data_IF_099895442048
#
_entry.id   IF_099895442048
#
_cell.length_a   1.000
_cell.length_b   1.000
_cell.length_c   1.000
_cell.angle_alpha   90.00
_cell.angle_beta   90.00
_cell.angle_gamma   90.00
#
_symmetry.space_group_name_H-M   'P 1'
#
loop_
_entity.id
_entity.type
_entity.pdbx_description
1 polymer ?
#
# COMPACT_ATOMS: atom_id res chain seq x y z
N UNK A 1 15.29 -12.90 -75.04
CA UNK A 1 15.54 -11.90 -74.84
C UNK A 1 13.91 -11.54 -73.48
N UNK A 2 14.46 -11.78 -72.52
CA UNK A 2 13.55 -11.45 -71.38
C UNK A 2 13.58 -9.80 -71.02
N UNK A 3 12.60 -8.86 -71.04
CA UNK A 3 12.69 -7.50 -70.80
C UNK A 3 12.38 -7.77 -69.36
N UNK A 4 13.37 -6.80 -68.82
CA UNK A 4 13.45 -6.18 -67.30
C UNK A 4 12.80 -5.16 -67.23
N UNK A 5 11.54 -5.40 -65.78
CA UNK A 5 10.80 -4.60 -65.59
C UNK A 5 11.50 -3.90 -64.21
N UNK A 6 11.93 -2.68 -64.40
CA UNK A 6 12.64 -1.91 -63.31
C UNK A 6 11.04 -1.39 -61.93
N UNK A 7 10.83 -1.97 -60.92
CA UNK A 7 9.88 -1.74 -60.16
C UNK A 7 10.45 -0.31 -58.97
N UNK A 8 9.93 0.79 -59.36
CA UNK A 8 10.40 1.57 -58.86
C UNK A 8 9.86 2.10 -57.30
N UNK A 9 10.69 1.60 -56.24
CA UNK A 9 10.04 1.58 -54.82
C UNK A 9 10.30 2.96 -54.00
N UNK A 10 8.93 3.56 -54.11
CA UNK A 10 8.71 5.26 -53.38
C UNK A 10 9.02 4.99 -51.59
N UNK A 11 9.94 5.08 -51.30
CA UNK A 11 10.03 5.29 -50.24
C UNK A 11 9.69 6.85 -49.63
N UNK A 12 8.44 6.58 -48.83
CA UNK A 12 7.64 7.87 -48.09
C UNK A 12 8.36 7.81 -46.84
N UNK A 13 9.50 8.92 -46.78
CA UNK A 13 9.98 9.40 -45.07
C UNK A 13 8.47 10.40 -44.84
N UNK A 14 7.69 9.51 -43.98
CA UNK A 14 6.88 10.67 -42.99
C UNK A 14 7.55 11.30 -41.91
N UNK A 15 8.19 12.38 -41.94
CA UNK A 15 8.45 13.34 -41.22
C UNK A 15 7.32 13.57 -40.39
N UNK A 16 7.86 12.79 -39.07
CA UNK A 16 6.67 13.36 -37.79
C UNK A 16 7.15 14.81 -37.13
N UNK A 17 6.73 15.91 -36.98
CA UNK A 17 7.10 17.31 -36.47
C UNK A 17 6.78 16.64 -34.96
N UNK A 18 7.54 16.72 -34.57
CA UNK A 18 7.59 16.53 -32.84
C UNK A 18 7.54 18.20 -32.34
N UNK A 19 6.52 18.47 -32.33
CA UNK A 19 6.20 19.79 -31.49
C UNK A 19 6.71 19.65 -29.78
N UNK A 20 7.64 20.28 -28.95
CA UNK A 20 7.85 20.42 -27.80
C UNK A 20 6.76 20.73 -27.56
N UNK A 21 6.43 19.75 -26.40
CA UNK A 21 5.65 19.77 -25.46
C UNK A 21 5.80 20.59 -24.21
N UNK A 22 5.22 21.48 -24.53
CA UNK A 22 5.17 23.01 -23.67
C UNK A 22 5.16 22.38 -21.70
N UNK A 23 5.97 22.47 -21.09
CA UNK A 23 5.90 22.10 -19.54
C UNK A 23 4.85 23.18 -18.89
N UNK A 24 3.72 22.43 -18.72
CA UNK A 24 3.32 22.93 -17.97
C UNK A 24 3.80 23.52 -16.45
N UNK A 25 3.97 24.40 -16.09
CA UNK A 25 3.71 24.98 -14.83
C UNK A 25 2.94 24.63 -13.37
N UNK A 26 3.15 23.31 -13.02
CA UNK A 26 2.25 23.44 -11.91
C UNK A 26 2.37 24.12 -10.91
N UNK A 27 1.87 25.39 -10.32
CA UNK A 27 1.99 26.00 -9.72
C UNK A 27 2.08 25.79 -8.24
N UNK A 28 2.80 25.39 -7.21
CA UNK A 28 2.93 25.15 -6.03
C UNK A 28 2.09 25.92 -4.77
N UNK A 29 0.80 24.79 -4.64
CA UNK A 29 -0.14 25.25 -3.67
C UNK A 29 1.00 24.29 -2.63
N UNK A 30 1.44 24.85 -1.71
CA UNK A 30 2.24 24.37 -0.83
C UNK A 30 0.89 24.73 0.29
N UNK A 31 -0.11 23.29 0.86
CA UNK A 31 -0.54 23.59 1.59
C UNK A 31 0.02 23.67 3.18
N UNK A 32 -0.07 24.64 3.90
CA UNK A 32 0.87 25.40 5.07
C UNK A 32 -0.09 24.60 6.11
N UNK A 33 0.20 23.17 6.40
CA UNK A 33 0.07 22.87 7.94
C UNK A 33 0.55 23.79 8.92
N UNK A 34 -0.36 24.55 9.51
CA UNK A 34 0.32 25.31 10.41
C UNK A 34 0.46 24.86 11.92
N UNK A 35 1.70 25.02 11.77
CA UNK A 35 2.62 24.70 13.17
C UNK A 35 2.21 25.91 13.95
N UNK A 36 1.33 25.07 14.73
CA UNK A 36 1.16 26.32 16.18
C UNK A 36 2.40 26.39 16.85
N UNK A 37 2.72 27.71 16.34
CA UNK A 37 4.05 28.17 17.13
C UNK A 37 3.87 28.91 18.04
N UNK A 38 3.83 28.77 19.49
CA UNK A 38 3.78 29.33 20.56
C UNK A 38 4.81 31.47 20.63
N UNK A 39 4.08 31.67 20.59
CA UNK A 39 4.64 32.98 20.22
C UNK A 39 5.07 33.76 21.85
N UNK A 40 6.05 33.67 22.55
CA UNK A 40 6.84 34.27 23.76
C UNK A 40 6.55 35.65 23.07
N UNK A 41 5.38 36.35 23.83
CA UNK A 41 5.57 37.97 24.24
C UNK A 41 6.76 38.25 25.94
N UNK A 42 7.68 38.55 25.33
CA UNK A 42 8.32 39.50 26.23
C UNK A 42 7.55 40.73 26.83
N UNK A 43 7.42 40.97 27.98
CA UNK A 43 7.19 42.07 28.53
C UNK A 43 7.85 42.12 30.07
N UNK A 44 8.56 43.41 29.55
CA UNK A 44 9.86 43.75 30.95
C UNK A 44 8.92 44.44 32.27
N UNK A 45 8.81 43.76 33.50
CA UNK A 45 7.76 44.69 34.42
C UNK A 45 8.31 44.30 35.41
N UNK A 46 9.33 45.45 36.41
CA UNK A 46 9.66 45.04 37.76
C UNK A 46 8.48 45.03 38.24
N UNK A 47 8.72 44.12 39.80
CA UNK A 47 7.69 44.47 41.31
C UNK A 47 7.69 43.95 41.65
N UNK A 48 8.53 43.74 42.87
CA UNK A 48 8.49 43.16 44.30
C UNK A 48 7.03 42.53 44.80
N UNK A 49 7.34 41.42 45.67
CA UNK A 49 6.54 40.97 46.62
C UNK A 49 5.67 39.88 47.01
N UNK A 50 6.01 39.13 47.61
CA UNK A 50 5.40 38.22 48.81
C UNK A 50 3.60 37.85 48.53
N UNK A 51 3.05 37.09 48.25
CA UNK A 51 2.51 35.78 49.38
C UNK A 51 2.28 33.93 49.20
N UNK A 52 3.16 33.58 50.35
CA UNK A 52 2.67 32.62 50.16
C UNK A 52 1.56 31.93 50.34
N UNK A 53 1.37 30.40 50.15
CA UNK A 53 0.31 29.62 50.52
C UNK A 53 -1.01 29.73 50.06
N UNK A 54 -1.80 28.90 49.81
CA UNK A 54 -3.06 28.12 49.74
C UNK A 54 -3.98 28.41 48.55
N UNK A 55 -3.42 27.01 47.80
CA UNK A 55 -4.36 26.61 46.74
C UNK A 55 -3.94 25.42 45.89
N UNK A 56 -3.59 24.46 46.44
CA UNK A 56 -3.34 23.07 45.32
C UNK A 56 -3.90 23.42 44.28
N UNK A 57 -2.75 23.78 42.98
CA UNK A 57 -3.28 23.14 41.87
C UNK A 57 -3.47 22.01 41.93
N UNK A 58 -4.62 21.57 40.72
CA UNK A 58 -5.03 19.94 40.93
C UNK A 58 -3.97 19.65 39.67
N UNK A 59 -3.10 18.73 40.07
CA UNK A 59 -2.30 18.05 39.09
C UNK A 59 -3.18 17.72 38.19
N UNK A 60 -3.12 18.01 36.42
CA UNK A 60 -3.96 17.34 35.83
C UNK A 60 -3.51 16.31 35.26
N UNK A 61 -3.70 15.39 35.99
CA UNK A 61 -3.22 13.94 35.72
C UNK A 61 -3.40 13.79 34.14
N UNK A 62 -2.20 13.21 33.14
CA UNK A 62 -2.36 12.99 31.93
C UNK A 62 -2.67 11.65 32.32
N UNK A 63 -4.35 11.79 31.70
CA UNK A 63 -4.87 10.71 31.54
C UNK A 63 -4.47 9.51 30.65
N UNK A 64 -2.88 8.85 31.38
CA UNK A 64 -2.42 7.49 30.58
C UNK A 64 -3.47 6.87 29.70
N UNK A 65 -4.03 6.80 28.76
CA UNK A 65 -5.08 6.26 28.17
C UNK A 65 -4.31 4.96 28.30
N UNK A 66 -4.98 3.87 28.96
CA UNK A 66 -5.28 2.61 29.50
C UNK A 66 -5.04 1.71 27.82
N UNK A 67 -4.02 1.21 27.95
CA UNK A 67 -3.81 0.47 26.58
C UNK A 67 -5.17 -0.22 26.34
N UNK A 68 -5.74 0.23 24.74
CA UNK A 68 -6.71 -0.35 24.80
C UNK A 68 -6.50 -2.04 24.49
N UNK A 69 -7.67 -2.78 25.38
CA UNK A 69 -7.91 -4.44 25.77
C UNK A 69 -8.09 -4.90 24.12
N UNK A 70 -7.49 -5.95 24.76
CA UNK A 70 -7.24 -7.22 22.77
C UNK A 70 -8.38 -6.64 22.50
N UNK A 71 -8.09 -6.18 20.75
CA UNK A 71 -9.54 -6.29 20.00
C UNK A 71 -10.03 -7.72 19.71
N UNK A 72 -11.29 -8.37 20.23
CA UNK A 72 -11.67 -9.20 20.05
C UNK A 72 -11.76 -9.88 18.79
N UNK A 73 -11.48 -9.08 17.58
CA UNK A 73 -11.73 -9.38 16.08
C UNK A 73 -10.88 -10.34 15.21
N UNK A 74 -11.28 -11.54 14.33
CA UNK A 74 -10.57 -12.29 13.97
C UNK A 74 -9.78 -11.30 12.78
N UNK A 75 -8.84 -11.97 12.06
CA UNK A 75 -7.90 -11.53 11.07
C UNK A 75 -8.00 -12.85 10.09
N UNK A 76 -7.61 -12.88 8.95
CA UNK A 76 -6.64 -13.26 7.85
C UNK A 76 -7.77 -14.58 7.39
N UNK A 77 -9.01 -14.61 7.77
CA UNK A 77 -9.81 -15.25 7.38
C UNK A 77 -10.36 -15.42 5.78
N UNK A 78 -10.20 -16.09 4.86
CA UNK A 78 -11.02 -15.91 3.35
C UNK A 78 -11.83 -16.43 3.55
N UNK A 79 -13.00 -16.76 2.39
CA UNK A 79 -14.14 -16.99 1.92
C UNK A 79 -13.38 -17.80 0.76
N UNK A 80 -14.19 -18.97 1.55
CA UNK A 80 -13.99 -19.90 0.91
C UNK A 80 -14.88 -20.54 -0.51
N UNK A 81 -13.75 -20.57 -1.75
CA UNK A 81 -14.47 -21.05 -3.17
C UNK A 81 -14.08 -22.30 -3.58
N UNK A 82 -15.07 -22.57 -4.47
CA UNK A 82 -14.88 -23.51 -5.83
C UNK A 82 -13.76 -23.22 -6.57
N UNK A 83 -12.65 -24.11 -5.74
CA UNK A 83 -11.42 -24.08 -7.10
C UNK A 83 -11.86 -24.02 -8.66
N UNK A 84 -10.96 -23.01 -9.11
CA UNK A 84 -11.17 -23.08 -10.50
C UNK A 84 -9.44 -23.18 -11.08
N UNK A 85 -9.21 -24.42 -11.60
CA UNK A 85 -7.49 -24.22 -11.83
C UNK A 85 -7.13 -23.50 -12.99
N UNK A 86 -6.04 -22.94 -12.91
CA UNK A 86 -5.05 -22.23 -13.77
C UNK A 86 -5.10 -20.51 -13.96
N UNK A 87 -4.20 -20.20 -13.18
CA UNK A 87 -4.11 -18.50 -13.39
C UNK A 87 -5.13 -17.72 -13.61
N UNK A 88 -6.42 -17.10 -12.31
CA UNK A 88 -7.50 -17.16 -12.74
C UNK A 88 -8.02 -16.10 -11.79
N UNK A 89 -8.99 -15.16 -12.14
CA UNK A 89 -9.74 -14.48 -11.59
C UNK A 89 -10.05 -14.93 -10.16
N UNK A 90 -10.06 -14.38 -8.65
CA UNK A 90 -10.33 -15.13 -7.76
C UNK A 90 -11.66 -15.29 -7.51
N UNK A 91 -12.02 -15.92 -6.43
CA UNK A 91 -13.60 -16.18 -6.19
C UNK A 91 -13.92 -14.64 -5.51
N UNK A 92 -15.27 -13.87 -6.24
CA UNK A 92 -15.70 -12.86 -5.38
C UNK A 92 -15.46 -12.97 -3.81
N UNK A 93 -15.06 -11.74 -3.39
CA UNK A 93 -14.91 -11.13 -2.14
C UNK A 93 -13.90 -12.53 -1.22
N UNK A 94 -12.86 -13.14 -1.95
CA UNK A 94 -12.12 -14.06 -1.41
C UNK A 94 -11.22 -13.69 -0.64
N UNK A 95 -10.32 -12.52 -0.60
CA UNK A 95 -9.74 -11.77 0.22
C UNK A 95 -10.39 -10.48 0.93
N UNK A 96 -11.12 -10.88 1.83
CA UNK A 96 -12.12 -9.68 2.10
C UNK A 96 -11.15 -8.32 2.91
N UNK A 97 -10.05 -8.61 3.26
CA UNK A 97 -9.16 -7.26 3.12
C UNK A 97 -8.67 -6.69 2.03
N UNK A 98 -8.42 -6.88 0.86
CA UNK A 98 -8.28 -6.06 -0.32
C UNK A 98 -8.92 -4.87 -0.81
N UNK A 99 -8.82 -3.46 -0.35
CA UNK A 99 -8.51 -2.28 -1.00
C UNK A 99 -8.52 -1.68 -2.10
N UNK A 100 -9.10 -0.93 -2.64
CA UNK A 100 -9.00 -0.06 -3.98
C UNK A 100 -8.52 1.22 -3.30
N UNK A 101 -7.38 1.84 -3.47
CA UNK A 101 -7.28 3.46 -3.17
C UNK A 101 -7.68 3.49 -4.78
N UNK A 102 -9.01 4.93 -4.82
CA UNK A 102 -8.92 5.74 -5.66
C UNK A 102 -8.95 7.12 -5.40
N UNK A 103 -8.43 7.73 -6.33
CA UNK A 103 -7.99 9.12 -6.49
C UNK A 103 -8.54 9.70 -7.24
N UNK A 104 -9.36 10.96 -6.96
CA UNK A 104 -10.10 11.89 -8.05
C UNK A 104 -10.84 11.15 -8.87
N UNK A 105 -11.46 10.52 -7.91
CA UNK A 105 -12.69 9.06 -9.16
C UNK A 105 -11.61 7.88 -9.77
N UNK A 106 -10.48 7.85 -10.01
CA UNK A 106 -9.83 7.09 -10.78
C UNK A 106 -8.95 6.12 -9.36
N UNK A 107 -8.77 4.25 -10.23
CA UNK A 107 -8.33 3.50 -9.41
C UNK A 107 -6.61 4.30 -9.94
N UNK A 108 -6.54 4.02 -8.49
CA UNK A 108 -4.70 4.48 -8.00
C UNK A 108 -3.80 3.70 -7.53
N UNK A 109 -4.07 3.06 -6.55
CA UNK A 109 -3.30 1.97 -5.93
C UNK A 109 -4.06 1.03 -4.56
N UNK A 110 -3.68 -0.26 -5.09
CA UNK A 110 -4.24 -1.50 -3.83
C UNK A 110 -3.77 -0.69 -2.16
N UNK A 111 -4.30 -1.02 -1.48
CA UNK A 111 -4.16 -1.46 -0.03
C UNK A 111 -4.68 -2.79 0.88
N UNK A 112 -4.65 -2.95 2.00
CA UNK A 112 -4.89 -3.74 2.77
C UNK A 112 -5.49 -3.01 4.04
N UNK A 113 -6.70 -3.74 4.47
CA UNK A 113 -7.40 -3.29 5.63
C UNK A 113 -6.96 -4.21 6.37
N UNK A 114 -6.23 -4.00 7.87
CA UNK A 114 -5.87 -3.93 8.91
C UNK A 114 -6.57 -4.06 10.27
N UNK A 115 -7.32 -3.34 9.96
CA UNK A 115 -8.59 -3.17 11.33
C UNK A 115 -9.47 -2.29 10.76
N UNK A 116 -10.81 -2.24 11.95
CA UNK A 116 -11.82 -1.06 11.39
C UNK A 116 -11.60 0.17 10.88
N UNK A 117 -10.44 0.69 11.19
CA UNK A 117 -10.04 2.22 11.12
C UNK A 117 -8.51 2.19 9.99
N UNK A 118 -8.29 1.26 10.17
CA UNK A 118 -7.18 1.18 9.08
C UNK A 118 -7.06 0.62 7.76
N UNK A 119 -6.25 1.27 6.92
CA UNK A 119 -5.52 0.13 5.77
C UNK A 119 -4.01 0.81 5.41
N UNK A 120 -3.42 -0.53 5.60
CA UNK A 120 -1.64 -0.54 4.99
C UNK A 120 -1.71 0.25 3.37
N UNK A 121 -0.97 0.54 2.77
CA UNK A 121 -0.48 0.81 1.27
C UNK A 121 0.93 1.19 1.40
N UNK A 122 1.45 1.24 0.64
CA UNK A 122 3.13 1.63 0.39
C UNK A 122 3.01 3.70 0.49
N UNK A 123 3.80 4.00 0.95
CA UNK A 123 4.14 5.24 0.43
C UNK A 123 3.84 6.21 -0.23
N UNK A 124 4.73 5.69 -1.80
CA UNK A 124 4.76 5.89 -2.96
C UNK A 124 2.86 6.31 -3.14
N UNK A 125 2.54 5.60 -2.79
CA UNK A 125 0.61 5.41 -3.45
C UNK A 125 0.24 6.90 -2.99
N UNK A 126 0.55 7.75 -1.96
CA UNK A 126 -0.17 8.38 -1.27
C UNK A 126 0.34 10.01 -1.07
N UNK A 127 1.93 10.12 -1.91
CA UNK A 127 2.94 10.93 -1.68
C UNK A 127 2.26 11.89 -3.13
N UNK A 128 2.38 13.38 -2.31
CA UNK A 128 1.88 14.43 -3.00
C UNK A 128 0.14 14.21 -3.80
N UNK A 129 -0.41 13.43 -2.84
CA UNK A 129 -2.04 13.29 -3.07
C UNK A 129 -2.75 14.29 -1.96
N UNK A 130 -3.78 14.53 -2.49
CA UNK A 130 -4.73 15.61 -1.67
C UNK A 130 -5.66 14.33 -1.17
N UNK A 131 -5.66 14.85 0.31
CA UNK A 131 -6.14 13.74 1.66
C UNK A 131 -7.60 13.54 1.15
N UNK A 132 -8.21 14.58 1.06
CA UNK A 132 -10.04 15.06 0.64
C UNK A 132 -10.35 14.25 -0.76
N UNK A 133 -9.67 14.19 -1.68
CA UNK A 133 -10.02 13.55 -2.98
C UNK A 133 -9.51 12.05 -2.73
N UNK A 134 -8.98 11.34 -1.44
CA UNK A 134 -8.24 10.06 -1.88
C UNK A 134 -9.81 9.18 -0.94
N UNK A 135 -10.40 8.01 -1.71
CA UNK A 135 -11.60 6.76 -1.44
C UNK A 135 -10.61 5.90 -1.05
N UNK A 136 -11.02 4.90 -0.13
CA UNK A 136 -11.06 3.68 0.18
C UNK A 136 -12.44 3.09 -0.11
N UNK A 137 -11.81 1.84 -1.03
CA UNK A 137 -12.79 1.03 -1.59
C UNK A 137 -12.93 -0.33 -1.00
N UNK A 138 -13.44 -1.05 -0.39
CA UNK A 138 -13.77 -2.42 0.13
C UNK A 138 -14.35 -3.04 -0.16
N UNK A 139 -14.62 -4.64 -0.19
CA UNK A 139 -15.90 -5.46 -0.52
C UNK A 139 -15.46 -5.09 -2.21
N UNK A 140 -15.05 -5.05 -3.00
CA UNK A 140 -15.27 -4.40 -4.24
C UNK A 140 -14.67 -5.63 -4.93
N UNK A 141 -15.32 -6.63 -5.81
CA UNK A 141 -14.68 -7.61 -7.33
C UNK A 141 -14.41 -6.86 -8.47
N UNK A 142 -15.28 -6.60 -8.92
CA UNK A 142 -15.33 -5.98 -10.25
C UNK A 142 -15.61 -4.74 -9.83
N UNK A 143 -14.02 -3.67 -10.67
CA UNK A 143 -13.80 -2.48 -10.60
C UNK A 143 -14.91 -1.60 -11.66
N UNK A 144 -15.63 -2.38 -12.59
CA UNK A 144 -16.20 -1.96 -13.90
C UNK A 144 -17.73 -1.59 -13.34
N UNK A 145 -17.88 -2.39 -12.55
CA UNK A 145 -19.68 -2.21 -12.13
C UNK A 145 -19.39 -1.44 -10.60
N UNK A 146 -20.60 -0.66 -10.99
CA UNK A 146 -20.94 0.20 -10.34
C UNK A 146 -21.69 -0.17 -8.92
N UNK A 147 -21.35 -0.48 -7.62
CA UNK A 147 -22.41 -0.87 -6.57
C UNK A 147 -21.91 -2.48 -6.92
N UNK A 148 -20.74 -3.35 -7.13
CA UNK A 148 -20.49 -4.83 -7.09
C UNK A 148 -20.88 -5.09 -5.68
N UNK A 149 -22.40 -5.60 -5.61
CA UNK A 149 -22.84 -6.17 -4.20
C UNK A 149 -22.43 -5.19 -3.09
N UNK A 150 -21.59 -5.81 -1.53
CA UNK A 150 -21.54 -5.11 -0.85
C UNK A 150 -20.22 -4.39 -0.56
N UNK A 151 -20.07 -3.33 -1.56
CA UNK A 151 -18.83 -2.60 -1.59
C UNK A 151 -19.04 -1.71 -0.43
N UNK A 152 -17.74 -1.33 0.13
CA UNK A 152 -17.63 -0.09 1.02
C UNK A 152 -16.80 0.90 1.11
N UNK A 153 -17.38 2.48 0.55
CA UNK A 153 -16.64 3.08 0.37
C UNK A 153 -16.13 4.45 1.47
N UNK A 154 -15.11 4.53 1.72
CA UNK A 154 -14.54 5.14 2.84
C UNK A 154 -13.55 6.81 2.71
N UNK A 155 -14.00 7.32 3.17
CA UNK A 155 -13.11 8.83 2.84
C UNK A 155 -12.09 8.20 3.64
N UNK A 156 -10.93 9.53 3.78
CA UNK A 156 -9.70 9.31 4.89
C UNK A 156 -9.24 10.16 5.87
N UNK A 157 -9.28 10.44 6.88
CA UNK A 157 -9.42 11.06 7.79
C UNK A 157 -7.76 11.65 8.22
N UNK A 158 -6.99 11.20 8.11
CA UNK A 158 -5.34 10.92 8.11
C UNK A 158 -4.46 10.22 6.97
N UNK A 159 -3.21 10.61 6.82
CA UNK A 159 -2.46 9.75 5.77
C UNK A 159 -0.86 9.53 7.17
N UNK A 160 -0.42 8.58 7.09
CA UNK A 160 0.68 8.61 8.08
C UNK A 160 1.62 7.88 7.10
N UNK A 161 2.55 8.35 6.63
CA UNK A 161 3.97 8.06 5.59
C UNK A 161 4.99 7.98 6.55
N UNK A 162 5.66 6.93 6.61
CA UNK A 162 7.17 6.68 7.20
C UNK A 162 7.92 7.63 6.86
N UNK A 163 8.33 8.47 8.29
CA UNK A 163 9.11 9.54 7.75
C UNK A 163 10.40 9.59 6.96
N UNK A 164 11.28 8.54 7.04
CA UNK A 164 11.99 7.87 6.20
C UNK A 164 11.85 7.61 5.01
N UNK A 165 10.63 7.50 4.47
CA UNK A 165 10.58 6.85 3.40
C UNK A 165 11.27 8.30 1.49
N UNK A 166 12.45 6.76 1.11
CA UNK A 166 12.64 7.56 -0.01
C UNK A 166 12.43 7.40 -1.29
N UNK A 167 11.96 8.66 -2.44
CA UNK A 167 11.38 8.41 -3.45
C UNK A 167 12.32 7.90 -4.03
N UNK A 168 13.49 7.91 -4.14
CA UNK A 168 14.79 7.50 -5.39
C UNK A 168 14.99 6.27 -4.93
N UNK A 169 15.05 5.96 -3.51
CA UNK A 169 15.89 4.11 -3.10
C UNK A 169 14.62 3.62 -3.22
N UNK A 170 13.21 3.81 -2.77
CA UNK A 170 11.84 3.43 -2.38
C UNK A 170 12.18 2.66 -0.66
N UNK A 171 12.77 3.14 0.01
CA UNK A 171 12.97 2.45 0.65
C UNK A 171 12.31 3.28 1.99
N UNK A 172 11.83 2.38 2.73
CA UNK A 172 10.56 2.72 3.98
C UNK A 172 9.13 3.18 3.01
N UNK A 173 9.01 2.37 2.24
CA UNK A 173 7.40 2.22 1.49
C UNK A 173 6.50 1.73 2.19
N UNK A 174 5.90 2.57 3.41
CA UNK A 174 5.14 2.10 4.07
C UNK A 174 3.91 3.50 4.61
N UNK A 175 3.02 3.17 4.12
CA UNK A 175 1.96 4.90 4.83
C UNK A 175 0.91 3.64 5.49
N UNK A 176 -0.09 4.24 6.49
CA UNK A 176 -1.38 4.19 6.80
C UNK A 176 -1.82 5.23 6.54
N UNK A 177 -3.63 4.93 6.45
CA UNK A 177 -4.54 5.81 5.98
C UNK A 177 -5.63 5.18 6.80
N UNK A 178 -5.89 6.41 7.95
CA UNK A 178 -7.10 6.22 8.60
C UNK A 178 -8.19 6.48 8.29
N UNK A 179 -9.00 5.68 8.39
CA UNK A 179 -10.50 6.09 7.66
C UNK A 179 -11.36 7.23 8.31
N UNK A 180 -12.10 7.90 7.87
CA UNK A 180 -13.06 8.63 8.39
C UNK A 180 -14.22 7.88 9.36
N UNK A 181 -14.94 7.00 8.74
CA UNK A 181 -15.86 6.30 9.75
C UNK A 181 -15.30 4.73 9.46
N UNK A 182 -15.45 4.17 10.81
CA UNK A 182 -14.65 2.42 10.95
C UNK A 182 -15.74 2.04 10.10
N UNK A 183 -15.23 1.07 9.77
CA UNK A 183 -15.89 -0.47 8.95
C UNK A 183 -16.32 -1.13 10.03
N UNK A 184 -17.81 -1.49 9.75
CA UNK A 184 -18.36 -3.11 10.24
C UNK A 184 -17.63 -4.48 9.43
N UNK A 185 -17.60 -5.26 10.08
CA UNK A 185 -17.14 -6.77 9.48
C UNK A 185 -18.17 -7.23 8.74
N UNK A 186 -17.80 -7.55 7.86
CA UNK A 186 -18.63 -8.35 6.93
C UNK A 186 -18.34 -9.74 6.51
N UNK A 187 -19.24 -10.74 5.27
CA UNK A 187 -18.44 -11.88 4.93
C UNK A 187 -17.26 -11.17 3.33
N UNK A 188 -17.70 -9.90 3.02
CA UNK A 188 -17.27 -8.91 2.42
C UNK A 188 -15.73 -8.24 2.69
N UNK A 189 -15.52 -7.84 3.65
CA UNK A 189 -14.97 -6.64 4.76
C UNK A 189 -14.38 -7.18 6.04
N UNK A 190 -13.35 -7.88 5.87
CA UNK A 190 -12.37 -8.66 6.93
C UNK A 190 -11.05 -8.38 7.21
N UNK A 191 -10.46 -7.63 8.08
CA UNK A 191 -8.69 -7.78 8.11
C UNK A 191 -8.26 -8.78 8.06
N UNK A 192 -6.93 -8.08 7.56
CA UNK A 192 -5.29 -9.49 7.23
C UNK A 192 -4.76 -9.59 8.45
N UNK A 193 -4.47 -10.38 8.70
CA UNK A 193 -3.38 -10.34 10.05
C UNK A 193 -2.40 -9.56 9.60
N UNK A 194 -1.79 -8.91 10.50
CA UNK A 194 -0.18 -8.67 10.67
C UNK A 194 0.84 -10.22 10.61
N UNK A 195 2.12 -10.13 10.67
CA UNK A 195 2.66 -11.34 10.51
C UNK A 195 3.62 -10.80 12.07
N UNK A 196 3.67 -12.43 12.62
CA UNK A 196 4.31 -12.81 13.92
C UNK A 196 5.79 -11.57 13.78
N UNK A 197 6.20 -11.20 14.88
CA UNK A 197 7.07 -10.77 15.29
C UNK A 197 8.26 -12.01 15.14
N UNK A 198 9.43 -11.51 13.99
CA UNK A 198 10.47 -12.71 13.69
C UNK A 198 10.24 -13.44 12.40
N UNK A 199 8.81 -13.74 12.27
CA UNK A 199 8.76 -14.41 10.72
C UNK A 199 9.35 -13.87 9.73
N UNK A 200 10.49 -15.19 9.17
CA UNK A 200 10.92 -14.82 8.23
C UNK A 200 10.41 -15.54 6.99
N UNK A 201 9.36 -15.08 5.95
CA UNK A 201 9.01 -15.49 5.26
C UNK A 201 9.61 -16.35 3.67
N UNK A 202 11.38 -16.28 3.74
CA UNK A 202 11.83 -16.35 2.81
C UNK A 202 12.02 -18.12 2.58
N UNK A 203 11.83 -17.85 1.45
CA UNK A 203 11.36 -19.51 0.87
C UNK A 203 10.09 -20.33 1.00
N UNK A 204 9.04 -19.38 1.09
CA UNK A 204 7.86 -19.49 0.85
C UNK A 204 7.20 -19.67 -0.10
N UNK A 205 5.93 -19.67 -0.57
CA UNK A 205 5.17 -19.48 -1.04
C UNK A 205 4.28 -17.88 -0.93
N UNK A 206 4.28 -17.28 -1.45
CA UNK A 206 3.22 -15.84 -1.15
C UNK A 206 2.28 -15.57 -2.38
N UNK A 207 1.27 -14.97 -2.16
CA UNK A 207 0.09 -14.95 -2.84
C UNK A 207 -0.09 -12.82 -3.13
N UNK A 208 -0.19 -12.69 -4.13
CA UNK A 208 0.12 -11.78 -4.69
C UNK A 208 -1.32 -11.22 -5.04
N UNK A 209 -2.19 -10.20 -4.41
CA UNK A 209 -3.63 -10.05 -4.67
C UNK A 209 -3.72 -8.51 -5.16
N UNK A 210 -4.71 -8.43 -6.17
CA UNK A 210 -4.87 -7.08 -6.92
C UNK A 210 -5.93 -6.64 -8.25
N UNK A 211 -6.20 -5.49 -8.72
CA UNK A 211 -6.52 -5.39 -9.83
C UNK A 211 -5.28 -5.23 -10.96
N UNK A 212 -3.86 -5.22 -10.86
CA UNK A 212 -2.64 -5.36 -11.58
C UNK A 212 -3.01 -5.44 -12.60
N UNK A 213 -2.16 -4.82 -13.72
CA UNK A 213 -1.98 -5.52 -15.31
C UNK A 213 -1.96 -7.04 -15.12
N UNK A 214 -2.30 -7.46 -16.04
CA UNK A 214 -2.03 -9.44 -16.34
C UNK A 214 -0.83 -9.40 -17.28
N UNK A 215 -0.44 -8.82 -17.70
CA UNK A 215 0.83 -8.63 -18.76
C UNK A 215 1.65 -6.83 -18.54
N UNK A 216 3.14 -7.06 -18.89
CA UNK A 216 3.45 -5.67 -18.66
C UNK A 216 2.93 -5.22 -20.27
N UNK A 217 2.83 -4.00 -20.12
CA UNK A 217 1.68 -3.00 -20.97
C UNK A 217 0.38 -3.60 -21.33
N UNK A 218 -0.28 -4.15 -20.60
CA UNK A 218 -1.71 -4.94 -21.17
C UNK A 218 -2.80 -3.82 -19.97
N UNK A 219 -3.98 -4.29 -20.55
CA UNK A 219 -5.15 -3.42 -19.24
C UNK A 219 -4.80 -3.75 -17.96
N UNK A 220 -5.33 -3.01 -17.29
CA UNK A 220 -5.55 -3.40 -15.81
C UNK A 220 -6.82 -4.29 -15.51
N UNK A 221 -6.59 -5.55 -14.99
CA UNK A 221 -7.56 -6.40 -14.44
C UNK A 221 -8.98 -5.80 -14.04
N UNK A 222 -9.98 -5.96 -14.88
CA UNK A 222 -11.35 -5.90 -14.73
C UNK A 222 -12.08 -6.03 -12.75
N UNK A 223 -11.63 -7.75 -12.56
CA UNK A 223 -12.12 -8.33 -11.58
C UNK A 223 -10.70 -8.56 -11.10
N UNK A 224 -10.84 -8.68 -9.21
CA UNK A 224 -9.27 -8.97 -8.25
C UNK A 224 -8.84 -10.37 -9.44
N UNK A 225 -7.38 -10.18 -9.10
CA UNK A 225 -6.58 -11.79 -9.44
C UNK A 225 -5.61 -12.00 -8.51
N UNK A 226 -5.11 -13.17 -8.28
CA UNK A 226 -4.49 -13.40 -8.09
C UNK A 226 -2.99 -14.06 -8.15
N UNK A 227 -1.95 -14.21 -7.80
CA UNK A 227 -0.62 -15.14 -8.48
C UNK A 227 -0.14 -15.60 -7.26
N UNK A 228 0.90 -16.74 -7.37
CA UNK A 228 1.83 -17.31 -6.52
C UNK A 228 2.84 -17.11 -6.75
N UNK A 229 3.35 -16.24 -6.02
CA UNK A 229 5.00 -16.53 -6.18
C UNK A 229 6.04 -16.89 -5.22
N UNK A 230 7.30 -16.90 -5.44
CA UNK A 230 8.17 -17.74 -4.36
C UNK A 230 8.80 -16.76 -3.94
N UNK A 231 8.77 -16.89 -2.75
CA UNK A 231 9.81 -15.57 -1.67
C UNK A 231 11.21 -15.71 -1.66
N UNK A 232 11.81 -15.29 -1.79
CA UNK A 232 13.73 -15.15 -2.02
C UNK A 232 13.85 -14.65 -0.96
N UNK A 233 15.37 -15.30 -0.77
CA UNK A 233 16.01 -14.72 0.79
C UNK A 233 16.21 -13.67 0.30
N UNK A 234 17.21 -12.54 0.70
CA UNK A 234 17.78 -11.76 0.61
C UNK A 234 18.99 -11.51 -0.09
N UNK A 235 19.83 -12.54 0.16
CA UNK A 235 20.82 -13.49 -0.56
C UNK A 235 20.36 -12.92 -1.94
N UNK A 236 19.32 -14.21 -2.08
CA UNK A 236 19.41 -14.13 -3.74
C UNK A 236 18.91 -13.23 -4.63
N UNK A 237 17.57 -12.24 -3.71
CA UNK A 237 17.33 -11.38 -3.95
C UNK A 237 18.36 -10.07 -4.52
N UNK A 238 19.81 -10.07 -3.89
CA UNK A 238 20.98 -8.81 -3.97
C UNK A 238 21.43 -10.25 -5.58
N UNK A 239 21.18 -10.92 -5.19
CA UNK A 239 21.80 -11.42 -6.22
C UNK A 239 20.79 -11.61 -8.13
N UNK A 240 19.84 -11.04 -7.69
CA UNK A 240 19.42 -10.54 -8.87
C UNK A 240 20.23 -9.88 -10.24
N UNK A 241 19.44 -9.21 -11.14
CA UNK A 241 19.86 -8.33 -11.72
C UNK A 241 19.58 -7.04 -11.37
N UNK A 242 19.21 -6.71 -10.16
CA UNK A 242 19.69 -5.17 -9.23
C UNK A 242 20.80 -5.24 -9.03
N UNK A 243 21.21 -3.91 -9.14
CA UNK A 243 22.23 -3.70 -8.03
C UNK A 243 22.20 -3.99 -6.59
N UNK A 244 22.96 -4.44 -6.07
CA UNK A 244 22.66 -5.34 -4.53
C UNK A 244 22.78 -3.91 -3.67
N UNK A 245 23.12 -3.01 -3.76
CA UNK A 245 23.19 -1.73 -2.71
C UNK A 245 21.23 -1.23 -2.87
N UNK A 246 20.79 -1.75 -3.87
CA UNK A 246 19.48 -0.90 -4.05
C UNK A 246 18.26 -1.92 -3.54
N UNK A 247 19.13 -3.11 -2.77
CA UNK A 247 17.82 -4.13 -2.09
C UNK A 247 18.36 -3.71 -0.61
N UNK A 248 17.95 -3.14 0.24
CA UNK A 248 18.00 -3.03 1.87
C UNK A 248 16.90 -3.88 2.57
N UNK A 249 17.52 -4.29 3.66
CA UNK A 249 16.79 -5.16 4.51
C UNK A 249 15.41 -4.84 4.95
N UNK A 250 14.97 -3.45 4.72
CA UNK A 250 13.50 -2.99 4.65
C UNK A 250 12.38 -3.78 3.52
N UNK A 251 13.31 -4.65 2.28
CA UNK A 251 12.45 -5.03 1.39
C UNK A 251 12.48 -6.29 1.28
N UNK A 252 11.80 -7.18 0.63
CA UNK A 252 11.41 -8.31 0.55
C UNK A 252 11.01 -8.41 -1.20
N UNK A 253 11.49 -9.95 -1.58
CA UNK A 253 11.77 -10.32 -3.45
C UNK A 253 11.12 -11.28 -3.25
N UNK A 254 9.74 -11.50 -4.18
CA UNK A 254 8.92 -12.37 -4.74
C UNK A 254 9.00 -12.36 -6.37
N UNK A 255 8.88 -13.57 -6.60
CA UNK A 255 9.20 -13.78 -7.99
C UNK A 255 9.60 -14.58 -8.89
N UNK A 256 9.47 -15.24 -9.65
CA UNK A 256 10.39 -16.22 -10.61
C UNK A 256 9.56 -16.19 -11.63
N UNK A 257 10.30 -15.37 -13.15
CA UNK A 257 9.93 -15.74 -14.68
C UNK A 257 8.91 -14.78 -14.66
N UNK A 258 7.59 -15.29 -15.25
CA UNK A 258 6.42 -14.64 -15.72
C UNK A 258 5.38 -14.69 -14.24
N UNK A 259 5.69 -15.27 -13.01
CA UNK A 259 4.96 -15.08 -12.10
C UNK A 259 5.34 -13.63 -10.93
N UNK A 260 4.97 -12.71 -11.44
CA UNK A 260 5.19 -11.42 -10.52
C UNK A 260 4.16 -10.56 -10.35
N UNK A 261 3.73 -9.59 -9.39
CA UNK A 261 3.47 -8.15 -8.78
C UNK A 261 3.27 -7.34 -10.60
N UNK A 262 2.32 -7.08 -10.78
CA UNK A 262 2.22 -5.72 -11.76
C UNK A 262 1.72 -4.45 -11.87
N UNK A 263 1.93 -3.64 -12.65
CA UNK A 263 1.60 -2.21 -12.72
C UNK A 263 0.07 -1.84 -12.18
N UNK A 264 -0.27 -1.54 -11.07
CA UNK A 264 -1.43 -1.17 -10.56
C UNK A 264 -1.60 -2.06 -9.33
N UNK A 265 -0.75 -3.19 -9.08
CA UNK A 265 -0.90 -4.04 -7.90
C UNK A 265 -0.34 -3.02 -6.71
N UNK A 266 0.68 -2.24 -6.78
CA UNK A 266 1.44 -0.85 -6.26
C UNK A 266 0.15 -0.83 -4.67
N UNK A 267 1.16 -0.88 -3.10
CA UNK A 267 0.33 -0.63 -2.42
C UNK A 267 -0.25 -2.16 -1.89
N UNK A 268 -0.71 -3.14 -2.83
CA UNK A 268 -1.44 -4.39 -2.31
C UNK A 268 -0.47 -5.26 -1.93
N UNK A 269 -1.20 -6.24 -1.08
CA UNK A 269 -1.26 -7.39 -0.60
C UNK A 269 0.06 -8.03 -1.06
N UNK A 270 1.30 -8.91 -0.33
CA UNK A 270 1.74 -9.60 -0.72
C UNK A 270 1.66 -10.55 0.82
N UNK A 271 1.19 -11.98 0.40
CA UNK A 271 0.45 -12.73 1.32
C UNK A 271 0.78 -14.36 1.69
N UNK A 272 0.98 -14.68 2.97
CA UNK A 272 1.18 -15.73 3.37
C UNK A 272 0.20 -16.58 4.02
N UNK A 273 0.13 -18.07 3.79
CA UNK A 273 -0.83 -18.99 4.58
C UNK A 273 0.04 -19.53 5.37
N UNK A 274 0.03 -19.82 7.14
CA UNK A 274 1.01 -20.34 7.54
C UNK A 274 0.08 -21.88 7.73
N UNK A 275 1.37 -22.71 7.83
CA UNK A 275 0.37 -23.97 7.74
C UNK A 275 -0.17 -24.51 8.63
N UNK A 276 -1.45 -25.13 8.56
CA UNK A 276 -2.53 -25.29 9.58
C UNK A 276 -3.19 -25.01 9.86
N UNK A 277 -3.34 -23.44 9.67
CA UNK A 277 -4.42 -21.96 9.64
C UNK A 277 -4.76 -21.91 8.35
N UNK A 278 -5.98 -21.80 7.84
CA UNK A 278 -6.25 -21.15 6.96
C UNK A 278 -6.54 -19.61 7.29
N UNK A 279 -5.46 -19.20 7.86
CA UNK A 279 -5.36 -17.81 8.08
C UNK A 279 -4.44 -17.37 7.24
N UNK A 280 -4.21 -16.10 6.68
CA UNK A 280 -3.15 -15.57 6.19
C UNK A 280 -2.61 -13.99 6.73
N UNK A 281 -1.30 -14.18 6.51
CA UNK A 281 -0.77 -12.80 7.00
C UNK A 281 0.23 -11.99 6.03
N UNK A 282 -0.14 -10.64 6.61
CA UNK A 282 0.30 -9.90 5.38
C UNK A 282 1.74 -9.73 5.46
N UNK A 283 2.60 -10.09 4.76
CA UNK A 283 4.10 -10.36 4.78
C UNK A 283 4.95 -9.38 4.04
N UNK A 284 4.73 -8.87 2.95
CA UNK A 284 4.99 -7.54 1.80
C UNK A 284 3.95 -6.61 1.52
N UNK A 285 4.41 -5.47 0.68
CA UNK A 285 3.23 -4.38 0.55
C UNK A 285 4.38 -4.24 -1.28
N UNK A 286 3.41 -4.70 -1.96
CA UNK A 286 4.00 -4.38 -3.70
C UNK A 286 4.66 -2.80 -3.43
N UNK A 287 5.77 -2.68 -3.96
CA UNK A 287 6.68 -1.61 -4.01
C UNK A 287 6.80 -0.86 -5.23
N UNK A 288 7.90 -1.83 -5.71
CA UNK A 288 8.81 -1.91 -7.17
C UNK A 288 9.35 -2.64 -8.01
N UNK A 289 9.54 -2.65 -8.86
CA UNK A 289 10.25 -3.74 -9.85
C UNK A 289 10.65 -2.89 -11.54
N UNK A 290 11.27 -4.14 -11.71
CA UNK A 290 11.62 -3.95 -13.12
C UNK A 290 10.77 -4.59 -14.38
N UNK A 291 9.72 -3.72 -14.60
CA UNK A 291 8.89 -4.57 -15.59
C UNK A 291 7.93 -5.62 -15.63
N UNK A 292 6.88 -6.95 -15.60
CA UNK A 292 6.34 -7.47 -14.96
C UNK A 292 6.89 -8.79 -15.50
N UNK A 293 7.14 -9.74 -14.40
CA UNK A 293 7.68 -10.77 -14.70
C UNK A 293 9.12 -11.21 -15.92
N UNK A 294 9.60 -9.73 -15.73
CA UNK A 294 10.86 -10.02 -16.50
C UNK A 294 12.33 -10.88 -15.74
N UNK A 295 12.76 -11.91 -16.98
CA UNK A 295 13.73 -12.91 -15.93
C UNK A 295 14.75 -12.22 -15.26
N UNK A 296 15.23 -12.73 -13.73
CA UNK A 296 16.32 -11.93 -13.10
C UNK A 296 15.65 -10.49 -12.46
N UNK A 297 14.62 -9.95 -12.84
CA UNK A 297 14.25 -8.84 -12.00
C UNK A 297 12.58 -9.28 -11.38
N UNK A 298 12.81 -9.97 -10.28
CA UNK A 298 11.89 -9.90 -9.21
C UNK A 298 11.08 -9.28 -8.61
N UNK A 299 10.06 -8.97 -8.20
CA UNK A 299 9.18 -7.80 -7.25
C UNK A 299 9.90 -7.42 -5.67
N UNK A 300 9.71 -6.52 -5.58
CA UNK A 300 10.26 -5.86 -4.51
C UNK A 300 9.07 -5.00 -3.79
N UNK A 301 9.00 -5.65 -2.69
CA UNK A 301 7.96 -5.26 -1.79
C UNK A 301 8.69 -4.80 -0.27
N UNK A 302 7.91 -4.10 0.41
CA UNK A 302 8.48 -3.39 1.55
C UNK A 302 8.02 -4.43 2.98
N UNK A 303 8.65 -4.86 3.21
CA UNK A 303 9.01 -6.05 4.55
C UNK A 303 7.89 -6.07 5.86
N UNK A 304 7.17 -6.46 5.97
CA UNK A 304 6.14 -5.24 6.76
C UNK A 304 6.43 -5.80 8.15
N UNK A 305 7.00 -7.05 8.49
CA UNK A 305 7.28 -7.21 9.97
C UNK A 305 8.69 -6.62 10.01
N UNK A 306 9.22 -5.51 9.68
CA UNK A 306 10.40 -4.44 9.89
C UNK A 306 9.77 -2.98 10.24
N UNK A 307 8.23 -3.69 10.72
CA UNK A 307 7.46 -2.32 10.39
C UNK A 307 6.37 -2.49 11.99
N UNK A 308 6.04 -3.52 12.35
CA UNK A 308 5.29 -3.82 13.19
C UNK A 308 4.92 -2.88 14.02
N UNK A 309 6.24 -2.77 15.27
CA UNK A 309 6.34 -1.33 16.11
C UNK A 309 5.87 0.13 15.42
N UNK A 310 6.24 0.17 14.53
CA UNK A 310 5.88 1.36 13.66
C UNK A 310 4.47 1.60 13.35
N UNK A 311 3.65 0.85 12.84
CA UNK A 311 2.05 0.29 12.82
C UNK A 311 1.52 0.13 14.46
N UNK A 312 1.91 -0.26 15.03
CA UNK A 312 1.08 -0.09 16.91
C UNK A 312 1.33 1.44 17.17
N UNK A 313 2.69 1.99 16.68
CA UNK A 313 2.87 3.64 17.40
C UNK A 313 1.96 4.37 16.90
N UNK A 314 1.83 4.14 15.57
CA UNK A 314 0.55 5.23 14.74
C UNK A 314 -0.81 4.76 14.90
N UNK A 315 -1.30 3.84 15.58
CA UNK A 315 -2.39 3.60 15.71
C UNK A 315 -3.14 3.46 16.72
N UNK A 316 -2.36 4.29 18.09
CA UNK A 316 -2.38 3.88 19.81
C UNK A 316 -3.64 4.03 19.72
N UNK A 317 -4.41 4.97 19.15
CA UNK A 317 -6.53 5.08 19.24
C UNK A 317 -7.22 3.95 18.77
N UNK A 318 -6.54 2.72 18.68
CA UNK A 318 -7.34 1.48 18.51
C UNK A 318 -6.55 0.27 18.73
N UNK A 319 -6.98 -1.01 18.33
CA UNK A 319 -6.67 -2.25 18.48
C UNK A 319 -6.22 -3.08 17.48
N UNK A 320 -5.14 -3.80 17.15
CA UNK A 320 -5.18 -4.92 16.28
C UNK A 320 -5.94 -5.88 16.65
N UNK A 321 -6.61 -6.31 15.25
CA UNK A 321 -7.12 -7.61 15.17
C UNK A 321 -5.98 -9.09 15.76
N UNK A 322 -6.40 -9.77 16.40
CA UNK A 322 -5.64 -10.98 16.74
C UNK A 322 -5.59 -12.48 16.09
N UNK A 323 -4.30 -13.21 16.31
CA UNK A 323 -4.55 -14.27 14.80
C UNK A 323 -5.18 -15.76 16.23
#
# INVERSE_FOLDING_TARGET
MPRISFVLMFLFVVYVNMTPMKEQNYDEDIDSDEDFNSTQRQTHGTGRIFFEEIFGAPSVDAEEKEPLGNCTCECGLVNQEIRIVGGMPTGVNRYPWVARLVYDGKFHCGASLINNDYVVTAAHCVRRLKRSKIRVILGDHDQTVINDSDSVMRAVSSIVRHRHFDVNSYNHDIALLKLRKPVSFSKTVRPVCLPPDGLDPSGMTGTVVGWGRTSEGGTLASVVQEVQVPILTLNQCRGSKYKPSRITPNMLCAGKGTQDSCQGDSGGPLLVSTQGNDKYELVGIVSWGVGCGRPGYPGVYTRVNRYLDWVKRNMRDTCLCVN
#
